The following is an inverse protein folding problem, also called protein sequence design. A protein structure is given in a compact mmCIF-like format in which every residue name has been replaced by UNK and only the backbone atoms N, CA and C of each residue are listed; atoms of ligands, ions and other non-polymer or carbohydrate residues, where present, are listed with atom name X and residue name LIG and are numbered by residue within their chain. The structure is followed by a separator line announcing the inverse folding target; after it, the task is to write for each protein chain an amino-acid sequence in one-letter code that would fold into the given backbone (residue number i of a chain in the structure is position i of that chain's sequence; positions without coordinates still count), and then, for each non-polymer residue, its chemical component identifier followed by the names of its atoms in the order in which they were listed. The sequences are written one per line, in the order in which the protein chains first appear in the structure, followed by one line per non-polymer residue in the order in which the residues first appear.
data_IF_021464937302
#
_entry.id   IF_021464937302
#
_cell.length_a   1.000
_cell.length_b   1.000
_cell.length_c   1.000
_cell.angle_alpha   90.00
_cell.angle_beta   90.00
_cell.angle_gamma   90.00
#
_symmetry.space_group_name_H-M   'P 1'
#
loop_
_entity.id
_entity.type
_entity.pdbx_description
1 polymer ?
#
# COMPACT_ATOMS: atom_id res chain seq x y z
N UNK A 1 2.36 18.75 6.55
CA UNK A 1 1.40 18.35 5.72
C UNK A 1 0.63 19.25 5.01
N UNK A 2 0.24 18.70 3.60
CA UNK A 2 -0.92 19.42 3.16
C UNK A 2 -2.24 18.59 3.21
N UNK A 3 -3.10 19.18 4.18
CA UNK A 3 -4.22 18.89 4.32
C UNK A 3 -5.19 18.88 3.34
N UNK A 4 -4.84 19.72 2.10
CA UNK A 4 -5.85 19.86 1.03
C UNK A 4 -6.05 18.59 0.25
N UNK A 5 -4.54 18.12 0.07
CA UNK A 5 -4.24 16.82 -0.51
C UNK A 5 -5.34 15.72 0.10
N UNK A 6 -5.17 15.51 1.57
CA UNK A 6 -5.73 14.86 2.20
C UNK A 6 -7.29 14.90 2.06
N UNK A 7 -8.06 16.14 1.88
CA UNK A 7 -9.64 16.42 2.01
C UNK A 7 -10.23 15.68 0.49
N UNK A 8 -9.19 16.64 -0.67
CA UNK A 8 -9.60 15.89 -1.88
C UNK A 8 -9.85 14.27 -1.98
N UNK A 9 -8.74 13.79 -1.79
CA UNK A 9 -8.28 12.47 -1.56
C UNK A 9 -9.89 12.06 -0.85
N UNK A 10 -10.04 12.42 0.07
CA UNK A 10 -11.04 11.75 1.24
C UNK A 10 -12.71 11.89 0.68
N UNK A 11 -12.91 13.47 -0.24
CA UNK A 11 -14.17 13.69 -0.78
C UNK A 11 -13.94 12.43 -2.04
N UNK A 12 -13.01 11.80 -2.71
CA UNK A 12 -13.26 10.82 -3.58
C UNK A 12 -13.48 9.92 -3.24
N UNK A 13 -12.96 9.06 -2.04
CA UNK A 13 -12.98 8.22 -1.25
C UNK A 13 -14.46 7.68 -1.07
N UNK A 14 -15.05 8.87 -0.49
CA UNK A 14 -16.63 8.55 0.19
C UNK A 14 -17.64 8.65 -1.50
N UNK A 15 -17.24 8.78 -2.45
CA UNK A 15 -18.05 8.74 -4.10
C UNK A 15 -17.62 6.97 -4.35
N UNK A 16 -16.63 6.71 -3.95
CA UNK A 16 -16.25 4.96 -4.74
C UNK A 16 -16.28 3.76 -3.41
N UNK A 17 -16.31 4.45 -2.41
CA UNK A 17 -17.05 2.90 -1.64
C UNK A 17 -18.14 3.11 -0.46
N UNK A 18 -18.71 2.42 -0.26
CA UNK A 18 -19.82 2.08 0.75
C UNK A 18 -19.11 2.42 2.23
N UNK A 19 -19.78 3.42 2.97
CA UNK A 19 -19.24 3.81 4.63
C UNK A 19 -20.52 3.67 5.26
N UNK A 20 -20.10 3.13 6.24
CA UNK A 20 -21.17 2.62 7.43
C UNK A 20 -21.07 4.24 8.14
N UNK A 21 -22.37 4.88 8.94
CA UNK A 21 -22.61 5.86 9.75
C UNK A 21 -21.16 6.65 9.92
N UNK A 22 -20.85 5.18 11.12
CA UNK A 22 -19.76 6.26 11.99
C UNK A 22 -18.18 6.48 10.68
N UNK A 23 -18.29 5.85 10.00
CA UNK A 23 -16.72 6.36 8.86
C UNK A 23 -16.87 7.90 8.07
N UNK A 24 -18.51 7.68 7.86
CA UNK A 24 -18.57 9.02 7.30
C UNK A 24 -19.11 9.86 7.93
N UNK A 25 -18.70 9.93 9.32
CA UNK A 25 -18.59 11.05 10.14
C UNK A 25 -17.21 11.22 10.17
N UNK A 26 -16.48 9.92 10.45
CA UNK A 26 -14.75 10.28 10.32
C UNK A 26 -14.11 10.52 9.18
N UNK A 27 -14.89 10.62 8.10
CA UNK A 27 -14.32 11.00 6.77
C UNK A 27 -14.79 12.30 6.59
N UNK A 28 -16.19 12.85 7.10
CA UNK A 28 -16.05 14.47 6.99
C UNK A 28 -15.28 15.35 8.13
N UNK A 29 -14.88 14.44 9.18
CA UNK A 29 -14.27 15.23 10.43
C UNK A 29 -12.41 15.65 9.67
N UNK A 30 -11.89 14.55 8.82
CA UNK A 30 -11.44 14.90 7.98
C UNK A 30 -10.96 15.87 6.91
N UNK A 31 -12.39 15.91 6.44
CA UNK A 31 -12.79 16.50 4.87
C UNK A 31 -12.30 18.26 5.49
N UNK A 32 -13.19 18.61 7.06
CA UNK A 32 -13.17 19.62 7.32
C UNK A 32 -12.02 19.80 8.15
N UNK A 33 -10.88 19.11 8.10
CA UNK A 33 -9.99 19.17 9.04
C UNK A 33 -10.17 19.55 10.42
N UNK A 34 -11.01 18.92 10.90
CA UNK A 34 -11.75 18.40 12.25
C UNK A 34 -10.99 17.17 13.11
N UNK A 35 -10.78 16.36 12.10
CA UNK A 35 -10.19 15.00 13.16
C UNK A 35 -9.50 15.35 14.26
N UNK A 36 -9.46 14.20 15.09
CA UNK A 36 -8.96 14.00 16.53
C UNK A 36 -8.97 12.71 17.31
N UNK A 37 -8.05 12.76 17.87
CA UNK A 37 -7.98 11.21 18.62
C UNK A 37 -9.34 11.08 19.21
N UNK A 38 -10.22 12.57 19.93
CA UNK A 38 -10.99 12.65 20.98
C UNK A 38 -12.47 12.68 19.99
N UNK A 39 -11.90 13.05 18.81
CA UNK A 39 -13.12 13.48 17.78
C UNK A 39 -13.91 11.93 17.55
N UNK A 40 -12.97 11.27 17.20
CA UNK A 40 -12.61 9.95 16.73
C UNK A 40 -13.63 8.85 18.16
N UNK A 41 -12.79 9.11 19.29
CA UNK A 41 -13.37 8.34 20.50
C UNK A 41 -14.84 8.46 21.10
N UNK A 42 -15.06 10.15 20.56
CA UNK A 42 -16.92 10.84 20.95
C UNK A 42 -17.45 9.75 19.95
N UNK A 43 -17.46 9.78 18.48
CA UNK A 43 -17.95 9.43 17.73
C UNK A 43 -18.34 8.04 17.51
N UNK A 44 -17.23 6.98 17.74
CA UNK A 44 -17.33 5.61 18.27
C UNK A 44 -18.30 5.27 19.47
N UNK A 45 -17.79 5.90 20.58
CA UNK A 45 -18.75 5.95 21.72
C UNK A 45 -19.99 6.41 21.43
N UNK A 46 -20.41 7.15 20.80
CA UNK A 46 -21.96 7.73 20.26
C UNK A 46 -22.67 6.60 19.43
N UNK A 47 -21.90 6.11 18.33
CA UNK A 47 -22.37 5.07 17.59
C UNK A 47 -22.49 3.56 18.07
N UNK A 48 -21.89 3.60 19.50
CA UNK A 48 -21.41 2.08 20.10
C UNK A 48 -20.72 1.33 19.59
N UNK A 49 -19.81 1.88 18.49
CA UNK A 49 -18.85 0.85 17.67
C UNK A 49 -17.50 0.63 18.76
N UNK A 50 -17.11 -1.33 19.08
CA UNK A 50 -15.81 -1.00 19.77
C UNK A 50 -14.97 -0.64 18.43
N UNK A 51 -13.29 -0.34 19.47
CA UNK A 51 -12.22 0.18 18.83
C UNK A 51 -11.64 -0.75 17.71
N UNK A 52 -11.66 -2.32 18.57
CA UNK A 52 -11.16 -3.07 17.50
C UNK A 52 -11.73 -3.68 16.27
N UNK A 53 -13.35 -3.20 16.54
CA UNK A 53 -13.81 -3.54 15.13
C UNK A 53 -13.62 -2.28 13.87
N UNK A 54 -13.12 -1.14 14.92
CA UNK A 54 -13.40 0.21 13.96
C UNK A 54 -11.73 0.41 13.42
N UNK A 55 -10.64 -0.45 13.83
CA UNK A 55 -9.61 -0.77 13.59
C UNK A 55 -9.67 -1.82 12.50
N UNK A 56 -10.21 -2.65 12.07
CA UNK A 56 -9.85 -3.07 10.33
C UNK A 56 -10.20 -2.04 9.96
N UNK A 57 -12.19 -1.32 9.75
CA UNK A 57 -11.80 -0.62 8.88
C UNK A 57 -11.41 0.91 8.74
N UNK A 58 -10.60 1.25 9.87
CA UNK A 58 -9.36 2.47 9.30
C UNK A 58 -8.25 2.01 8.73
N UNK A 59 -7.97 0.97 8.90
CA UNK A 59 -6.61 0.45 8.13
C UNK A 59 -7.44 0.47 6.69
N UNK A 60 -8.48 -0.51 6.50
CA UNK A 60 -9.44 -0.48 4.94
C UNK A 60 -9.02 1.22 4.31
N UNK A 61 -9.93 2.24 5.08
CA UNK A 61 -10.10 3.61 4.55
C UNK A 61 -7.96 4.20 4.03
N UNK A 62 -7.24 3.81 5.21
CA UNK A 62 -5.92 4.29 5.19
C UNK A 62 -5.62 3.44 3.21
N UNK A 63 -5.87 2.54 3.24
CA UNK A 63 -5.52 1.41 1.89
C UNK A 63 -5.95 1.94 0.87
N UNK A 64 -7.34 2.87 0.87
CA UNK A 64 -8.21 3.26 -0.34
C UNK A 64 -7.81 4.58 -0.62
N UNK A 65 -7.13 4.92 1.00
CA UNK A 65 -6.45 6.76 0.53
C UNK A 65 -5.32 6.07 0.20
N UNK A 66 -4.43 5.88 0.42
CA UNK A 66 -3.02 4.93 -0.70
C UNK A 66 -3.17 4.64 -1.72
N UNK A 67 -4.43 3.60 -2.25
CA UNK A 67 -4.68 3.32 -3.75
C UNK A 67 -4.97 4.66 -4.40
N UNK A 68 -5.62 5.69 -3.99
CA UNK A 68 -5.54 6.76 -4.54
C UNK A 68 -4.94 7.75 -4.97
N UNK A 69 -3.79 7.87 -3.84
CA UNK A 69 -2.41 8.33 -4.24
C UNK A 69 -1.54 7.78 -4.83
N UNK A 70 -1.95 6.28 -5.00
CA UNK A 70 -0.66 5.60 -6.35
C UNK A 70 -1.41 5.44 -7.35
N UNK A 71 -2.41 6.75 -8.21
CA UNK A 71 -3.06 6.71 -9.35
C UNK A 71 -2.13 7.27 -10.33
N UNK A 72 -1.51 7.87 -10.00
CA UNK A 72 0.12 8.36 -10.87
C UNK A 72 1.41 8.03 -10.74
N UNK A 73 1.68 6.85 -9.92
CA UNK A 73 2.68 5.81 -10.00
C UNK A 73 3.69 6.67 -9.18
N UNK A 74 3.70 7.94 -8.40
CA UNK A 74 4.33 8.74 -7.93
C UNK A 74 3.58 8.89 -6.41
N UNK A 75 4.66 8.93 -5.51
CA UNK A 75 4.42 9.08 -3.80
C UNK A 75 4.64 9.98 -3.44
N UNK A 76 4.70 11.13 -2.85
CA UNK A 76 5.22 12.77 -3.18
C UNK A 76 5.22 12.53 -0.92
N UNK A 77 6.39 13.30 -0.38
CA UNK A 77 6.60 13.53 0.84
C UNK A 77 5.82 13.93 1.57
N UNK A 78 4.76 14.87 1.02
CA UNK A 78 3.15 15.06 2.19
C UNK A 78 2.39 13.96 1.83
N UNK A 79 2.33 12.95 1.04
CA UNK A 79 1.36 11.95 1.11
C UNK A 79 1.63 10.93 2.18
N UNK A 80 3.26 10.73 2.00
CA UNK A 80 3.90 9.60 2.91
C UNK A 80 3.32 10.14 4.57
N UNK A 81 3.10 11.62 4.69
CA UNK A 81 3.02 12.15 5.74
C UNK A 81 1.61 12.51 6.24
N UNK A 82 0.75 12.34 5.05
CA UNK A 82 -0.44 11.77 5.43
C UNK A 82 -1.02 10.30 5.66
N UNK A 83 -0.53 9.04 5.12
CA UNK A 83 -0.17 7.98 5.70
C UNK A 83 -0.28 8.23 7.49
N UNK A 84 1.05 8.66 8.30
CA UNK A 84 1.52 8.46 8.89
C UNK A 84 0.55 9.53 9.71
N UNK A 85 0.07 10.59 9.40
CA UNK A 85 -0.73 10.83 9.91
C UNK A 85 -2.37 10.13 10.23
N UNK A 86 -2.63 9.51 9.36
CA UNK A 86 -3.84 8.64 9.37
C UNK A 86 -3.19 7.72 10.46
N UNK A 87 -2.36 6.93 10.40
CA UNK A 87 -1.69 5.52 11.31
C UNK A 87 -2.00 6.08 12.55
N UNK A 88 -0.84 7.55 12.89
CA UNK A 88 -1.60 8.20 14.21
C UNK A 88 -2.98 8.34 15.02
N UNK A 89 -3.97 9.07 14.21
CA UNK A 89 -5.44 9.31 14.06
C UNK A 89 -5.75 7.94 14.62
N UNK A 90 -5.38 7.07 14.29
CA UNK A 90 -6.44 5.80 14.01
C UNK A 90 -5.98 4.71 14.81
N UNK A 91 -4.27 4.88 15.58
CA UNK A 91 -3.32 4.41 16.31
C UNK A 91 -3.38 2.99 15.57
N UNK A 92 -2.64 3.15 14.51
CA UNK A 92 -2.72 1.78 13.97
C UNK A 92 -0.74 1.62 13.89
N UNK A 93 -0.76 0.58 14.76
CA UNK A 93 0.60 0.28 14.49
C UNK A 93 1.57 -0.68 13.67
N UNK A 94 2.63 -0.89 14.34
CA UNK A 94 3.23 -1.23 12.97
C UNK A 94 2.57 -3.15 12.64
N UNK A 95 3.17 -3.56 11.89
CA UNK A 95 1.91 -5.42 11.73
C UNK A 95 0.59 -5.04 11.74
N UNK A 96 0.36 -4.37 12.06
CA UNK A 96 -1.72 -4.09 11.93
C UNK A 96 -1.94 -4.24 10.41
N UNK A 97 -1.40 -3.70 9.59
CA UNK A 97 -1.73 -3.81 8.06
C UNK A 97 -1.76 -5.44 7.58
N UNK A 98 -0.43 -6.12 7.78
CA UNK A 98 -0.48 -7.57 7.25
C UNK A 98 -0.93 -8.31 8.10
N UNK A 99 -1.22 -8.14 9.57
CA UNK A 99 -2.39 -9.03 10.69
C UNK A 99 -4.02 -9.22 9.75
N UNK A 100 -4.41 -7.88 9.60
CA UNK A 100 -5.75 -7.56 9.51
C UNK A 100 -6.36 -7.66 8.02
N UNK A 101 -5.45 -6.93 6.83
CA UNK A 101 -5.63 -6.41 5.57
C UNK A 101 -4.42 -6.91 4.85
N UNK A 102 -4.01 -8.05 5.09
CA UNK A 102 -3.24 -9.01 4.18
C UNK A 102 -3.60 -8.91 2.44
N UNK A 103 -4.67 -9.37 2.57
CA UNK A 103 -5.22 -10.05 0.94
C UNK A 103 -4.88 -8.54 0.12
N UNK A 104 -6.03 -7.19 0.38
CA UNK A 104 -5.45 -5.87 -0.11
C UNK A 104 -4.27 -5.32 -0.45
N UNK A 105 -3.39 -5.64 0.98
CA UNK A 105 -2.20 -5.15 0.59
C UNK A 105 -1.75 -6.00 -0.33
N UNK A 106 -1.26 -6.96 -0.49
CA UNK A 106 -1.10 -8.07 -1.35
C UNK A 106 -1.65 -7.45 -2.76
N UNK A 107 -2.57 -7.03 -3.04
CA UNK A 107 -2.93 -7.22 -4.27
C UNK A 107 -2.54 -5.66 -4.66
N UNK A 108 -2.51 -4.38 -3.56
CA UNK A 108 -2.24 -3.35 -4.06
C UNK A 108 -0.78 -3.37 -4.00
N UNK A 109 0.37 -3.96 -3.57
CA UNK A 109 1.68 -3.88 -3.90
C UNK A 109 1.87 -4.70 -5.34
N UNK A 110 1.01 -5.80 -5.63
CA UNK A 110 1.03 -6.86 -6.76
C UNK A 110 0.90 -5.73 -7.95
N UNK A 111 -0.24 -4.75 -7.81
CA UNK A 111 -0.51 -3.87 -8.96
C UNK A 111 0.36 -2.83 -9.11
N UNK A 112 1.49 -2.71 -8.10
CA UNK A 112 2.46 -1.48 -8.67
C UNK A 112 3.53 -2.14 -8.72
N UNK A 113 3.62 -3.25 -8.14
CA UNK A 113 4.88 -4.16 -8.86
C UNK A 113 4.57 -4.49 -10.16
N UNK A 114 3.79 -4.88 -10.71
CA UNK A 114 3.29 -5.08 -12.62
C UNK A 114 3.67 -3.85 -12.61
N UNK A 115 3.35 -2.88 -12.70
CA UNK A 115 3.40 -1.12 -13.34
C UNK A 115 5.21 -1.23 -13.33
N UNK A 116 5.73 -1.23 -11.70
CA UNK A 116 7.26 -1.03 -11.95
C UNK A 116 8.33 -1.63 -12.91
N UNK A 117 7.51 -2.96 -13.37
CA UNK A 117 8.42 -4.46 -14.24
C UNK A 117 7.73 -4.20 -15.69
N UNK A 118 6.96 -3.53 -15.95
CA UNK A 118 6.58 -3.44 -16.87
C UNK A 118 7.46 -3.45 -18.37
N UNK A 119 8.23 -2.82 -18.48
CA UNK A 119 9.49 -2.45 -19.53
C UNK A 119 10.87 -3.20 -19.11
N UNK A 120 10.87 -3.98 -18.51
CA UNK A 120 11.74 -4.82 -17.78
C UNK A 120 12.91 -3.82 -17.50
N UNK A 121 12.95 -2.81 -16.87
CA UNK A 121 13.93 -2.40 -16.34
C UNK A 121 13.56 -1.69 -15.15
N UNK A 122 14.03 -1.35 -14.13
CA UNK A 122 13.91 -0.43 -12.49
C UNK A 122 14.19 0.66 -12.66
N UNK A 123 14.04 1.94 -13.18
CA UNK A 123 14.32 3.04 -13.06
C UNK A 123 15.05 3.54 -11.32
N UNK A 124 15.58 4.55 -11.29
CA UNK A 124 15.85 5.13 -9.98
C UNK A 124 14.46 5.79 -9.50
N UNK A 125 13.49 5.97 -9.72
CA UNK A 125 12.97 6.66 -9.11
C UNK A 125 11.58 5.58 -8.90
N UNK A 126 11.72 4.12 -9.71
CA UNK A 126 10.97 3.06 -9.51
C UNK A 126 11.35 2.19 -8.35
N UNK A 127 12.52 2.23 -8.35
CA UNK A 127 13.45 1.35 -7.11
C UNK A 127 12.85 2.63 -5.79
N UNK A 128 12.99 3.84 -5.81
CA UNK A 128 12.54 4.85 -4.48
C UNK A 128 10.99 4.30 -4.21
N UNK A 129 9.77 4.15 -5.13
CA UNK A 129 8.56 4.10 -5.45
C UNK A 129 8.68 2.58 -4.58
N UNK A 130 9.52 1.44 -4.77
CA UNK A 130 9.31 0.30 -4.00
C UNK A 130 9.59 0.15 -2.33
N UNK A 131 10.85 1.05 -2.03
CA UNK A 131 11.07 1.31 -0.50
C UNK A 131 9.89 2.30 -0.27
N UNK A 132 9.07 3.14 -0.79
CA UNK A 132 8.30 3.57 -0.31
C UNK A 132 7.10 3.00 0.28
N UNK A 133 6.57 2.15 -0.75
CA UNK A 133 5.58 0.94 -0.48
C UNK A 133 5.66 0.18 0.11
N UNK A 134 6.98 -0.14 0.89
CA UNK A 134 7.82 -0.49 2.22
C UNK A 134 7.20 0.03 3.16
N UNK A 135 7.66 1.23 3.50
CA UNK A 135 7.79 1.80 4.51
C UNK A 135 6.07 1.88 4.85
N UNK A 136 5.32 2.40 3.55
CA UNK A 136 3.68 2.72 4.32
C UNK A 136 3.03 1.78 4.68
N UNK A 137 3.41 0.27 4.30
CA UNK A 137 2.79 -0.46 4.56
C UNK A 137 2.90 -1.62 5.67
N UNK A 138 4.45 -0.89 6.25
CA UNK A 138 5.10 -1.53 7.14
C UNK A 138 5.94 -2.76 7.26
N UNK A 139 5.92 -2.94 5.90
CA UNK A 139 7.02 -4.78 5.59
C UNK A 139 7.99 -4.29 5.68
N UNK A 140 8.45 -5.74 6.28
CA UNK A 140 10.22 -6.19 6.10
C UNK A 140 10.37 -5.69 4.98
N UNK A 141 12.08 -5.95 4.48
CA UNK A 141 12.65 -6.25 3.13
C UNK A 141 12.37 -7.18 3.14
N UNK A 142 12.47 -8.46 3.43
CA UNK A 142 12.10 -9.50 2.90
C UNK A 142 10.59 -9.83 2.08
N UNK A 143 9.75 -9.56 3.04
CA UNK A 143 8.81 -9.30 1.94
C UNK A 143 8.45 -8.78 1.42
N UNK A 144 9.00 -7.86 1.00
CA UNK A 144 8.94 -6.41 -0.33
C UNK A 144 9.65 -7.44 -0.87
N UNK A 145 10.69 -7.74 -1.01
CA UNK A 145 11.45 -8.87 -1.79
C UNK A 145 10.67 -10.01 -2.69
N UNK A 146 10.31 -10.67 -1.74
CA UNK A 146 9.34 -11.60 -1.89
C UNK A 146 8.20 -11.35 -2.83
N UNK A 147 7.19 -10.33 -2.57
CA UNK A 147 6.47 -9.85 -3.30
C UNK A 147 6.93 -9.53 -4.77
N UNK A 148 8.29 -8.65 -4.53
CA UNK A 148 9.24 -7.83 -6.36
C UNK A 148 9.55 -9.20 -6.80
N UNK A 149 10.10 -10.46 -6.04
CA UNK A 149 10.27 -11.56 -7.05
C UNK A 149 9.17 -12.30 -8.28
N UNK A 150 8.27 -12.38 -7.82
CA UNK A 150 7.02 -12.52 -8.48
C UNK A 150 7.15 -11.98 -9.66
N UNK A 151 6.74 -10.67 -9.98
CA UNK A 151 7.15 -9.52 -11.12
C UNK A 151 8.92 -9.85 -11.55
N UNK A 152 9.29 -9.93 -10.78
CA UNK A 152 10.92 -9.98 -11.57
C UNK A 152 11.07 -11.53 -12.32
N UNK A 153 10.65 -12.50 -11.53
CA UNK A 153 10.35 -13.73 -12.61
C UNK A 153 9.62 -13.77 -13.87
N UNK A 154 8.76 -12.74 -14.07
CA UNK A 154 7.82 -12.79 -14.81
C UNK A 154 9.04 -12.08 -15.87
N UNK A 155 9.33 -10.90 -15.70
CA UNK A 155 9.93 -10.18 -16.20
C UNK A 155 11.68 -10.63 -17.18
N UNK A 156 11.81 -12.10 -16.46
CA UNK A 156 13.31 -12.75 -16.66
C UNK A 156 12.53 -13.59 -17.99
N UNK A 157 11.53 -14.31 -17.88
CA UNK A 157 11.26 -15.13 -18.43
C UNK A 157 10.92 -13.94 -19.99
N UNK A 158 10.27 -12.92 -20.26
CA UNK A 158 10.56 -12.48 -21.19
C UNK A 158 11.65 -11.63 -21.68
N UNK A 159 12.96 -11.78 -20.79
CA UNK A 159 14.34 -11.57 -21.38
C UNK A 159 14.60 -10.38 -20.48
N UNK A 160 14.62 -10.22 -19.85
CA UNK A 160 14.97 -9.02 -19.24
C UNK A 160 16.03 -9.22 -17.88
N UNK A 161 17.62 -8.60 -18.39
CA UNK A 161 18.38 -8.44 -17.01
C UNK A 161 18.24 -9.04 -16.21
N UNK A 162 18.30 -9.96 -14.98
CA UNK A 162 18.30 -9.89 -13.43
C UNK A 162 19.05 -9.22 -12.50
N UNK A 163 20.01 -8.31 -13.33
CA UNK A 163 20.73 -7.04 -12.43
C UNK A 163 20.31 -5.62 -13.10
N UNK A 164 19.23 -5.50 -13.86
CA UNK A 164 18.32 -4.68 -13.95
C UNK A 164 17.41 -4.97 -13.17
N UNK A 165 16.80 -5.47 -12.39
CA UNK A 165 15.58 -5.39 -11.97
C UNK A 165 15.49 -5.32 -10.40
N UNK A 166 16.33 -4.91 -9.65
CA UNK A 166 16.93 -4.45 -8.44
C UNK A 166 16.11 -5.18 -7.54
N UNK A 167 16.02 -6.35 -7.43
CA UNK A 167 15.48 -8.11 -6.53
C UNK A 167 16.73 -8.73 -6.11
N UNK A 168 16.51 -9.32 -4.78
CA UNK A 168 17.45 -9.92 -4.59
C UNK A 168 17.08 -11.73 -4.85
N UNK A 169 17.82 -12.37 -5.53
CA UNK A 169 17.57 -13.94 -5.68
C UNK A 169 18.61 -14.53 -5.04
N UNK A 170 18.39 -15.92 -4.22
CA UNK A 170 19.07 -16.52 -3.95
C UNK A 170 19.81 -17.57 -4.81
N UNK A 171 21.31 -18.25 -5.02
CA UNK A 171 21.42 -18.94 -5.91
C UNK A 171 20.63 -19.90 -6.33
N UNK A 172 19.81 -20.34 -5.88
CA UNK A 172 18.88 -21.60 -5.69
C UNK A 172 17.48 -21.11 -6.40
N UNK A 173 17.40 -20.12 -6.24
CA UNK A 173 15.87 -19.38 -6.76
C UNK A 173 16.29 -18.99 -8.32
N UNK A 174 17.57 -18.58 -8.28
CA UNK A 174 18.06 -17.94 -9.85
C UNK A 174 18.20 -19.35 -10.87
N UNK A 175 18.76 -20.46 -9.89
CA UNK A 175 19.16 -21.56 -11.00
C UNK A 175 17.81 -21.78 -11.13
N UNK A 176 17.11 -22.01 -10.21
CA UNK A 176 15.61 -22.82 -11.00
C UNK A 176 14.74 -21.69 -11.76
N UNK A 177 14.67 -20.52 -11.76
CA UNK A 177 14.19 -19.67 -13.12
C UNK A 177 14.98 -19.87 -14.04
N UNK A 178 16.33 -20.48 -14.56
CA UNK A 178 16.78 -19.97 -15.94
C UNK A 178 16.84 -21.86 -16.12
N UNK A 179 16.40 -22.57 -15.53
CA UNK A 179 16.22 -23.83 -16.17
C UNK A 179 15.18 -24.44 -16.14
N UNK A 180 14.44 -24.01 -15.40
CA UNK A 180 12.47 -24.29 -16.06
C UNK A 180 12.32 -23.80 -17.41
N UNK A 181 12.93 -22.37 -17.81
CA UNK A 181 12.67 -22.14 -18.92
C UNK A 181 13.37 -22.97 -20.32
N UNK A 182 14.04 -23.77 -19.76
CA UNK A 182 14.71 -24.45 -21.30
C UNK A 182 13.60 -25.93 -21.27
N UNK A 183 13.13 -26.56 -20.64
CA UNK A 183 12.04 -27.38 -20.67
C UNK A 183 10.40 -27.18 -21.51
N UNK A 184 10.52 -25.89 -21.83
CA UNK A 184 9.16 -25.22 -22.84
C UNK A 184 9.48 -24.99 -23.69
N UNK A 185 10.89 -25.31 -24.36
CA UNK A 185 11.29 -24.99 -25.87
C UNK A 185 11.73 -25.94 -26.56
N UNK A 186 10.33 -27.14 -26.72
CA UNK A 186 10.57 -28.01 -27.47
C UNK A 186 9.18 -28.22 -28.51
#
# INVERSE_FOLDING_TARGET
MDKENLRISFQEIEKKILLSDYLQEICSAIINKSISKESIDEILKRKSVNYSIAKVDFLHLIIEYIKNILEDDILTVTEKENVKFLKVMFRIQQGDFYYHNKADIEATIASQLSRIYQDNYISDEEALLKVDLQEIFDLSFDQMNDYAKVEAAISIQKGADPKSLDVFFTHKEFFKLKYDNNDNKV
#
